data_IF_511994724778
#
_entry.id   IF_511994724778
#
_cell.length_a   1.000
_cell.length_b   1.000
_cell.length_c   1.000
_cell.angle_alpha   90.00
_cell.angle_beta   90.00
_cell.angle_gamma   90.00
#
_symmetry.space_group_name_H-M   'P 1'
#
loop_
_entity.id
_entity.type
_entity.pdbx_description
1 polymer ?
#
# COMPACT_ATOMS: atom_id res chain seq x y z
N UNK A 1 -26.61 -10.09 14.55
CA UNK A 1 -26.40 -10.00 14.08
C UNK A 1 -26.09 -10.21 12.95
N UNK A 2 -25.95 -10.10 12.94
CA UNK A 2 -25.75 -10.08 12.24
C UNK A 2 -25.59 -9.75 11.31
N UNK A 3 -25.97 -9.28 11.39
CA UNK A 3 -25.67 -9.26 10.69
C UNK A 3 -25.54 -8.62 9.88
N UNK A 4 -25.68 -8.50 10.17
CA UNK A 4 -25.16 -8.19 9.50
C UNK A 4 -23.75 -8.30 8.61
N UNK A 5 -24.06 -8.35 8.63
CA UNK A 5 -22.92 -9.12 7.75
C UNK A 5 -23.25 -9.43 6.54
N UNK A 6 -23.99 -9.27 6.53
CA UNK A 6 -24.31 -9.90 5.37
C UNK A 6 -24.51 -8.41 4.44
N UNK A 7 -24.35 -7.96 4.23
CA UNK A 7 -24.25 -6.96 3.79
C UNK A 7 -23.03 -6.93 3.05
N UNK A 8 -22.43 -7.91 3.61
CA UNK A 8 -20.84 -7.36 3.55
C UNK A 8 -20.20 -7.60 1.87
N UNK A 9 -20.99 -8.57 1.49
CA UNK A 9 -20.67 -9.41 0.19
C UNK A 9 -20.27 -7.77 -0.48
N UNK A 10 -20.57 -6.85 -0.60
CA UNK A 10 -20.18 -5.61 -1.09
C UNK A 10 -18.94 -5.10 -0.36
N UNK A 11 -18.66 -5.45 1.36
CA UNK A 11 -18.27 -4.85 1.69
C UNK A 11 -17.50 -5.03 1.89
N UNK A 12 -16.30 -4.29 2.68
CA UNK A 12 -14.64 -4.96 3.46
C UNK A 12 -15.02 -5.39 4.45
N UNK A 13 -13.57 -6.19 4.45
CA UNK A 13 -13.48 -6.60 5.65
C UNK A 13 -12.95 -5.33 7.15
N UNK A 14 -12.72 -6.14 8.03
CA UNK A 14 -13.10 -5.29 9.53
C UNK A 14 -11.40 -4.85 9.07
N UNK A 15 -10.50 -5.12 8.98
CA UNK A 15 -8.68 -4.96 8.46
C UNK A 15 -9.18 -3.82 7.90
N UNK A 16 -10.07 -3.82 6.77
CA UNK A 16 -9.59 -2.80 5.58
C UNK A 16 -10.02 -1.72 5.89
N UNK A 17 -11.88 -1.96 6.56
CA UNK A 17 -12.04 -0.57 6.93
C UNK A 17 -11.13 0.20 8.40
N UNK A 18 -10.32 -0.80 9.02
CA UNK A 18 -9.92 -0.69 10.03
C UNK A 18 -8.61 1.01 9.48
N UNK A 19 -8.15 0.13 8.18
CA UNK A 19 -7.17 0.99 7.31
C UNK A 19 -7.82 2.12 6.46
N UNK A 20 -8.67 2.39 6.18
CA UNK A 20 -9.63 3.56 5.90
C UNK A 20 -9.82 4.46 7.17
N UNK A 21 -9.93 3.80 8.24
CA UNK A 21 -10.58 4.74 9.06
C UNK A 21 -9.15 5.56 10.00
N UNK A 22 -8.42 4.88 9.95
CA UNK A 22 -7.23 4.94 10.51
C UNK A 22 -6.16 4.52 9.98
N UNK A 23 -5.67 5.46 8.84
CA UNK A 23 -4.66 5.07 7.65
C UNK A 23 -3.42 5.39 8.71
N UNK A 24 -2.39 4.33 8.21
CA UNK A 24 -1.31 4.38 8.73
C UNK A 24 -0.38 4.55 8.11
N UNK A 25 0.79 5.36 8.93
CA UNK A 25 1.36 5.94 8.30
C UNK A 25 1.25 7.30 6.75
N UNK A 26 0.22 7.64 6.94
CA UNK A 26 0.03 8.58 5.71
C UNK A 26 0.57 9.66 6.07
N UNK A 27 1.31 10.20 4.77
CA UNK A 27 1.83 11.47 4.78
C UNK A 27 3.07 11.63 3.81
N UNK A 28 3.82 12.21 3.96
CA UNK A 28 5.54 12.19 3.23
C UNK A 28 6.88 11.91 4.46
N UNK A 29 7.58 11.59 3.97
CA UNK A 29 9.07 11.77 4.97
C UNK A 29 9.56 12.72 4.29
N UNK A 30 10.13 13.67 4.95
CA UNK A 30 10.86 14.79 4.71
C UNK A 30 12.68 14.34 4.84
N UNK A 31 12.88 13.23 5.11
CA UNK A 31 14.28 12.79 4.83
C UNK A 31 13.95 11.66 4.16
N UNK A 32 13.30 11.42 3.46
CA UNK A 32 12.92 9.83 2.45
C UNK A 32 14.58 10.35 1.23
N UNK A 33 14.85 8.79 1.44
CA UNK A 33 15.93 8.43 0.25
C UNK A 33 15.43 7.81 -0.77
N UNK A 34 13.96 7.38 -1.03
CA UNK A 34 13.61 6.83 -2.26
C UNK A 34 11.80 7.38 -2.17
N UNK A 35 11.90 7.95 -3.17
CA UNK A 35 9.94 8.05 -3.31
C UNK A 35 9.77 8.02 -4.88
N UNK A 36 8.29 7.43 -4.91
CA UNK A 36 7.97 7.28 -6.36
C UNK A 36 6.60 7.26 -5.97
N UNK A 37 6.03 7.57 -7.58
CA UNK A 37 4.29 7.66 -7.39
C UNK A 37 3.96 7.10 -8.56
N UNK A 38 2.97 6.48 -8.61
CA UNK A 38 2.22 5.69 -9.90
C UNK A 38 0.96 6.19 -9.97
N UNK A 39 0.95 5.97 -11.35
CA UNK A 39 -1.09 6.18 -11.80
C UNK A 39 -1.51 4.95 -12.33
N UNK A 40 -2.34 4.85 -11.91
CA UNK A 40 -3.69 3.35 -12.55
C UNK A 40 -3.94 4.36 -13.60
N UNK A 41 -3.96 3.86 -15.25
CA UNK A 41 -4.18 4.72 -16.34
C UNK A 41 -5.75 4.60 -16.47
N UNK A 42 -6.26 3.00 -16.01
CA UNK A 42 -7.64 3.01 -16.34
C UNK A 42 -8.52 4.10 -15.48
N UNK A 43 -8.14 4.37 -14.10
CA UNK A 43 -9.07 4.57 -12.84
C UNK A 43 -8.65 5.79 -12.64
N UNK A 44 -7.26 6.37 -13.10
CA UNK A 44 -6.94 7.88 -12.61
C UNK A 44 -5.84 7.98 -11.14
N UNK A 45 -6.36 6.55 -10.47
CA UNK A 45 -5.75 6.69 -8.94
C UNK A 45 -4.46 6.64 -8.81
N UNK A 46 -3.79 7.20 -7.68
CA UNK A 46 -2.50 7.84 -7.92
C UNK A 46 -2.39 7.19 -6.59
N UNK A 47 -0.64 6.46 -6.26
CA UNK A 47 -0.26 6.20 -4.51
C UNK A 47 0.72 6.91 -5.09
N UNK A 48 1.64 7.54 -4.38
CA UNK A 48 2.75 8.40 -3.95
C UNK A 48 3.96 7.58 -2.91
N UNK A 49 4.77 7.16 -2.65
CA UNK A 49 5.17 6.12 -1.39
C UNK A 49 6.62 6.96 -1.12
N UNK A 50 6.76 7.39 0.42
CA UNK A 50 8.25 7.57 0.41
C UNK A 50 8.53 6.68 1.22
N UNK A 51 10.00 6.87 0.78
CA UNK A 51 10.30 5.46 2.07
C UNK A 51 11.90 6.26 2.70
N UNK A 52 12.29 5.84 3.53
CA UNK A 52 13.81 5.68 4.18
C UNK A 52 14.39 4.64 4.17
N UNK A 53 15.57 4.36 3.84
CA UNK A 53 16.36 3.39 3.33
C UNK A 53 17.88 3.10 4.01
N UNK A 54 17.88 2.74 5.21
CA UNK A 54 19.44 2.54 5.42
C UNK A 54 19.68 1.35 5.35
N UNK A 55 20.95 0.81 5.19
CA UNK A 55 21.99 -0.44 5.11
C UNK A 55 20.89 -1.43 4.60
N UNK A 56 20.02 -1.35 3.71
CA UNK A 56 19.36 -2.19 2.90
C UNK A 56 17.67 -2.41 3.76
N UNK A 57 17.77 -1.71 4.46
CA UNK A 57 16.47 -2.03 5.46
C UNK A 57 15.53 -0.68 5.20
N UNK A 58 14.15 -0.90 5.30
CA UNK A 58 13.22 0.13 5.15
C UNK A 58 13.00 0.69 6.63
N UNK A 59 13.16 1.64 6.80
CA UNK A 59 13.61 1.98 8.18
C UNK A 59 12.20 2.82 9.13
N UNK A 60 11.38 3.47 7.55
CA UNK A 60 10.28 4.31 7.61
C UNK A 60 9.51 4.36 5.75
N UNK A 61 8.39 4.02 6.07
CA UNK A 61 7.59 4.34 4.62
C UNK A 61 6.31 5.49 5.20
N UNK A 62 5.94 6.29 4.43
CA UNK A 62 4.85 6.91 4.33
C UNK A 62 4.32 6.66 2.49
N UNK A 63 2.70 7.09 2.98
CA UNK A 63 1.84 7.07 1.95
C UNK A 63 1.16 8.42 1.99
N UNK A 64 0.69 8.84 0.21
CA UNK A 64 -0.21 9.34 -0.20
C UNK A 64 -1.06 8.80 -1.50
N UNK A 65 -2.67 8.58 -1.01
CA UNK A 65 -3.53 8.29 -1.94
C UNK A 65 -4.36 9.05 -2.55
N UNK A 66 -4.46 8.99 -3.83
CA UNK A 66 -5.37 9.72 -4.55
C UNK A 66 -6.66 8.88 -5.05
N UNK A 67 -7.42 8.77 -4.69
CA UNK A 67 -8.46 8.04 -5.47
C UNK A 67 -9.79 6.96 -4.81
N UNK A 68 -10.15 5.82 -4.90
CA UNK A 68 -10.86 4.94 -4.60
C UNK A 68 -10.32 4.59 -2.87
N UNK A 69 -11.09 4.12 -2.19
CA UNK A 69 -11.10 3.32 -0.90
C UNK A 69 -9.86 2.10 -0.51
N UNK A 70 -10.37 1.53 -2.05
CA UNK A 70 -9.32 0.53 -2.01
C UNK A 70 -7.67 0.97 -2.10
N UNK A 71 -7.74 1.79 -2.58
CA UNK A 71 -5.47 2.56 -3.18
C UNK A 71 -5.57 2.97 -1.81
N UNK A 72 -6.26 3.43 -1.33
CA UNK A 72 -6.20 4.46 0.26
C UNK A 72 -5.63 3.20 1.23
N UNK A 73 -6.73 1.86 0.92
CA UNK A 73 -6.62 1.12 2.51
C UNK A 73 -4.89 -0.10 1.68
N UNK A 74 -4.48 -0.24 0.71
CA UNK A 74 -3.86 -0.59 0.34
C UNK A 74 -2.13 0.01 0.43
N UNK A 75 -2.32 1.07 0.34
CA UNK A 75 -1.43 2.34 0.71
C UNK A 75 -0.76 2.27 1.84
N UNK A 76 -1.81 2.35 3.04
CA UNK A 76 -1.92 1.97 4.32
C UNK A 76 -1.53 0.40 4.78
N UNK A 77 -1.49 -0.36 4.18
CA UNK A 77 -1.13 -1.59 4.85
C UNK A 77 0.50 -1.92 4.46
N UNK A 78 0.60 -1.24 3.33
CA UNK A 78 1.87 -1.52 2.47
C UNK A 78 2.61 -0.66 3.43
N UNK A 79 2.54 0.93 3.91
CA UNK A 79 3.55 1.34 4.46
C UNK A 79 4.11 0.86 5.78
N UNK A 80 2.96 -0.11 6.29
CA UNK A 80 2.83 -0.48 7.72
C UNK A 80 3.76 -1.51 7.61
N UNK A 81 3.56 -2.56 6.44
CA UNK A 81 4.29 -3.78 6.29
C UNK A 81 5.80 -3.40 5.99
N UNK A 82 6.30 -2.75 5.44
CA UNK A 82 7.33 -1.88 4.86
C UNK A 82 8.10 -2.07 5.61
N UNK A 83 8.21 -1.14 7.61
CA UNK A 83 8.58 -1.06 8.23
C UNK A 83 9.79 -1.80 8.40
N UNK A 84 10.70 -2.06 8.85
CA UNK A 84 11.81 -2.92 9.33
C UNK A 84 12.04 -4.12 8.15
N UNK A 85 11.49 -4.10 7.29
CA UNK A 85 11.63 -5.24 6.12
C UNK A 85 13.06 -4.62 5.19
N UNK A 86 13.74 -5.45 4.79
CA UNK A 86 14.66 -5.37 4.12
C UNK A 86 14.40 -5.19 2.77
N UNK A 87 15.41 -4.54 1.75
CA UNK A 87 14.73 -4.30 0.57
C UNK A 87 14.56 -5.53 -0.34
N UNK A 88 15.34 -7.04 0.16
CA UNK A 88 15.29 -8.05 -0.35
C UNK A 88 13.54 -8.28 0.06
N UNK A 89 13.52 -8.28 0.83
CA UNK A 89 12.04 -8.55 1.44
C UNK A 89 10.93 -8.24 0.72
N UNK A 90 11.22 -6.89 0.52
CA UNK A 90 9.95 -5.80 -0.01
C UNK A 90 10.25 -6.25 -1.56
N UNK A 91 11.10 -6.56 -2.14
CA UNK A 91 11.07 -7.26 -2.94
C UNK A 91 9.96 -8.01 -3.54
N UNK A 92 10.01 -8.87 -2.61
CA UNK A 92 8.84 -10.66 -3.00
C UNK A 92 7.79 -9.94 -2.64
N UNK A 93 7.62 -8.84 -2.28
CA UNK A 93 6.14 -8.60 -1.71
C UNK A 93 5.34 -8.85 -2.87
N UNK A 94 4.08 -9.50 -2.58
CA UNK A 94 2.94 -9.47 -4.21
C UNK A 94 1.47 -8.66 -3.56
N UNK A 95 1.03 -8.86 -4.62
CA UNK A 95 -0.16 -8.35 -4.78
C UNK A 95 -1.08 -8.93 -4.15
N UNK A 96 -1.37 -10.11 -4.13
CA UNK A 96 -1.73 -11.29 -3.31
C UNK A 96 -1.70 -11.62 -1.63
N UNK A 97 -0.62 -10.95 -1.55
CA UNK A 97 -0.26 -10.58 0.00
C UNK A 97 -0.79 -9.42 0.62
N UNK A 98 -0.83 -8.27 -0.21
CA UNK A 98 -1.58 -7.10 0.04
C UNK A 98 -2.74 -7.26 0.25
N UNK A 99 -3.44 -7.74 -0.74
CA UNK A 99 -4.94 -8.40 -0.57
C UNK A 99 -4.91 -8.69 0.45
N UNK A 100 -4.47 -9.96 1.11
CA UNK A 100 -4.54 -11.06 1.80
C UNK A 100 -4.69 -10.41 3.61
N UNK A 101 -3.86 -8.98 3.41
CA UNK A 101 -3.54 -8.78 4.77
C UNK A 101 -4.74 -7.56 5.31
N UNK A 102 -5.31 -7.32 3.79
CA UNK A 102 -6.53 -6.45 4.08
C UNK A 102 -7.54 -7.82 4.41
N UNK A 103 -7.36 -8.54 4.60
CA UNK A 103 -8.60 -9.71 4.32
C UNK A 103 -9.61 -10.32 2.90
N UNK A 104 -8.56 -10.05 2.27
CA UNK A 104 -8.87 -10.72 0.80
C UNK A 104 -9.63 -9.46 0.23
N UNK A 105 -9.79 -8.92 -0.98
CA UNK A 105 -10.03 -8.10 -2.03
C UNK A 105 -10.63 -8.46 -3.07
N UNK A 106 -11.82 -8.21 -3.23
CA UNK A 106 -12.49 -9.18 -5.02
C UNK A 106 -11.78 -8.50 -6.11
N UNK A 107 -12.02 -9.20 -7.13
CA UNK A 107 -11.56 -8.54 -8.31
C UNK A 107 -11.12 -7.61 -8.69
N UNK A 108 -12.54 -7.10 -8.61
CA UNK A 108 -12.85 -5.46 -8.81
C UNK A 108 -11.83 -4.62 -8.27
N UNK A 109 -10.98 -4.94 -7.39
CA UNK A 109 -10.83 -3.62 -6.22
C UNK A 109 -9.22 -4.35 -6.19
N UNK A 110 -8.49 -5.53 -6.92
CA UNK A 110 -6.53 -5.76 -6.96
C UNK A 110 -6.08 -5.18 -7.85
N UNK A 111 -6.77 -4.36 -8.47
CA UNK A 111 -6.18 -3.11 -9.14
C UNK A 111 -5.49 -2.44 -8.28
N UNK A 112 -5.89 -2.11 -6.84
CA UNK A 112 -5.11 -1.20 -6.18
C UNK A 112 -3.88 -2.02 -5.75
N UNK A 113 -4.08 -2.84 -5.59
CA UNK A 113 -2.97 -4.01 -4.81
C UNK A 113 -1.43 -4.26 -5.82
N UNK A 114 -2.13 -3.86 -7.00
CA UNK A 114 -0.87 -4.46 -7.78
C UNK A 114 -0.04 -2.58 -7.96
N UNK A 115 -1.46 -1.23 -7.80
CA UNK A 115 -0.84 -0.21 -8.21
C UNK A 115 0.45 -0.38 -6.84
N UNK A 116 -0.48 -0.38 -5.64
CA UNK A 116 0.89 -0.53 -4.96
C UNK A 116 2.44 -0.73 -4.95
N UNK A 117 2.00 -2.59 -5.47
CA UNK A 117 3.30 -3.35 -5.53
C UNK A 117 4.07 -2.30 -6.73
N UNK A 118 3.64 -1.57 -7.59
CA UNK A 118 4.18 -0.94 -8.72
C UNK A 118 5.39 -0.19 -8.26
N UNK A 119 4.11 0.88 -7.51
CA UNK A 119 4.95 2.49 -6.71
C UNK A 119 6.29 1.37 -5.80
N UNK A 120 5.98 0.44 -4.95
CA UNK A 120 6.72 -0.12 -3.96
C UNK A 120 8.39 -0.44 -4.82
N UNK A 121 8.03 -1.03 -6.29
CA UNK A 121 8.93 -1.48 -7.26
C UNK A 121 9.66 -0.42 -7.48
N UNK A 122 9.22 0.48 -8.02
CA UNK A 122 9.31 2.26 -8.55
C UNK A 122 10.06 2.66 -7.14
N UNK A 123 10.13 2.69 -6.13
CA UNK A 123 10.63 3.73 -4.89
C UNK A 123 11.56 2.90 -5.09
N UNK A 124 11.79 1.52 -5.34
CA UNK A 124 13.14 0.49 -4.65
C UNK A 124 14.13 0.55 -5.95
N UNK A 125 13.99 1.01 -7.32
CA UNK A 125 14.47 0.99 -8.13
C UNK A 125 15.45 2.41 -8.42
N UNK A 126 14.41 3.19 -7.83
CA UNK A 126 15.27 4.54 -7.53
C UNK A 126 16.07 4.32 -6.22
N UNK A 127 15.67 3.90 -5.24
CA UNK A 127 16.93 4.26 -4.31
C UNK A 127 18.01 3.04 -4.69
N UNK A 128 18.01 2.30 -5.67
CA UNK A 128 19.16 1.79 -6.37
C UNK A 128 19.82 1.83 -7.45
N UNK A 129 19.60 3.22 -7.65
CA UNK A 129 20.45 4.24 -8.91
C UNK A 129 20.82 4.92 -8.00
N UNK A 130 20.80 5.31 -6.67
CA UNK A 130 21.39 6.16 -5.79
C UNK A 130 22.66 6.03 -6.21
#
# INVERSE_FOLDING_TARGET
>A
MVLTSTPNKLSYSETFKDHLANPRNAGELSDANAVAEETNPVCGDRLRLSLRIHDDRIEAARFLAYGCPPTLACGSVLAEMLEGMSIAEAMKLTRNQLAEALGGLSPQKRHAAALAVETLRSAIEIANQA
#
